data_IF_186699389404
#
_entry.id   IF_186699389404
#
_cell.length_a   1.000
_cell.length_b   1.000
_cell.length_c   1.000
_cell.angle_alpha   90.00
_cell.angle_beta   90.00
_cell.angle_gamma   90.00
#
_symmetry.space_group_name_H-M   'P 1'
#
loop_
_entity.id
_entity.type
_entity.pdbx_description
1 polymer ?
#
# COMPACT_ATOMS: atom_id res chain seq x y z
N UNK A 1 -44.44 -10.46 -2.07
CA UNK A 1 -44.21 -9.04 -2.14
C UNK A 1 -45.31 -8.42 -2.42
N UNK A 2 -46.00 -7.53 -0.68
CA UNK A 2 -47.12 -6.80 -1.26
C UNK A 2 -46.71 -6.12 -2.83
N UNK A 3 -47.94 -5.24 -3.01
CA UNK A 3 -47.99 -4.54 -3.91
C UNK A 3 -48.91 -3.31 -3.92
N UNK A 4 -48.45 -2.07 -4.36
CA UNK A 4 -49.73 -1.43 -4.12
C UNK A 4 -51.09 -1.64 -4.42
N UNK A 5 -51.35 -2.77 -5.54
CA UNK A 5 -52.99 -2.85 -5.65
C UNK A 5 -53.31 -3.55 -4.91
N UNK A 6 -52.46 -4.42 -3.66
CA UNK A 6 -52.78 -5.40 -2.66
C UNK A 6 -53.39 -4.15 -1.60
N UNK A 7 -52.51 -3.20 -1.23
CA UNK A 7 -53.00 -2.11 -0.55
C UNK A 7 -53.84 -1.16 -0.57
N UNK A 8 -54.12 -1.00 -1.85
CA UNK A 8 -55.08 -0.09 -2.37
C UNK A 8 -56.77 -1.03 -2.41
N UNK A 9 -56.99 -1.97 -2.75
CA UNK A 9 -57.61 -3.47 -2.54
C UNK A 9 -58.15 -3.56 -1.45
N UNK A 10 -57.40 -3.46 0.07
CA UNK A 10 -57.62 -4.10 1.62
C UNK A 10 -57.71 -2.32 1.73
N UNK A 11 -57.14 -0.99 1.88
CA UNK A 11 -57.39 -0.23 2.01
C UNK A 11 -59.05 0.62 1.86
N UNK A 12 -59.51 -0.51 0.61
CA UNK A 12 -60.54 0.24 -0.02
C UNK A 12 -60.67 1.90 -0.78
N UNK A 13 -59.12 2.26 -1.06
CA UNK A 13 -59.19 3.49 -2.32
C UNK A 13 -57.89 3.16 -3.49
N UNK A 14 -58.54 4.25 -4.29
CA UNK A 14 -57.81 3.80 -5.93
C UNK A 14 -56.50 3.77 -4.96
N UNK A 15 -55.46 3.34 -6.32
CA UNK A 15 -54.28 2.85 -6.18
C UNK A 15 -52.67 4.46 -6.20
N UNK A 16 -54.00 5.18 -6.89
CA UNK A 16 -53.36 6.77 -7.15
C UNK A 16 -53.77 7.06 -5.51
N UNK A 17 -54.33 7.52 -5.15
CA UNK A 17 -54.46 7.34 -3.38
C UNK A 17 -53.38 6.68 -2.71
N UNK A 18 -53.31 5.26 -2.99
CA UNK A 18 -52.30 4.61 -1.85
C UNK A 18 -50.73 5.38 -2.13
N UNK A 19 -50.49 5.48 -3.80
CA UNK A 19 -49.25 6.10 -4.12
C UNK A 19 -48.76 7.37 -3.78
N UNK A 20 -49.59 8.20 -3.85
CA UNK A 20 -49.83 9.37 -3.12
C UNK A 20 -49.48 9.28 -1.62
N UNK A 21 -49.93 8.82 -0.90
CA UNK A 21 -49.93 8.41 0.81
C UNK A 21 -48.60 8.11 0.79
N UNK A 22 -47.96 6.87 0.44
CA UNK A 22 -46.65 6.64 0.15
C UNK A 22 -45.58 7.26 -0.19
N UNK A 23 -46.02 7.86 -0.74
CA UNK A 23 -44.67 9.61 -1.41
C UNK A 23 -44.81 10.29 -0.36
N UNK A 24 -45.73 10.52 0.40
CA UNK A 24 -45.66 11.51 1.45
C UNK A 24 -46.09 13.01 0.49
N UNK A 25 -47.21 12.60 -0.12
CA UNK A 25 -47.52 13.78 -1.04
C UNK A 25 -48.61 15.09 -0.25
N UNK A 26 -47.56 16.11 0.22
CA UNK A 26 -48.75 16.69 1.13
C UNK A 26 -50.05 17.78 0.62
N UNK A 27 -49.87 17.69 -1.09
CA UNK A 27 -51.08 18.17 -2.06
C UNK A 27 -52.35 17.37 -2.10
N UNK A 28 -52.21 16.08 -1.53
CA UNK A 28 -53.24 14.99 -1.62
C UNK A 28 -53.89 15.51 -0.52
N UNK A 29 -55.57 15.86 -1.11
CA UNK A 29 -56.22 16.01 0.31
C UNK A 29 -57.38 14.63 0.47
N UNK A 30 -56.56 14.13 1.76
CA UNK A 30 -57.36 12.42 2.21
C UNK A 30 -57.24 12.80 3.46
N UNK A 31 -58.62 12.29 4.41
CA UNK A 31 -58.34 12.69 5.75
C UNK A 31 -57.74 11.48 5.94
N UNK A 32 -56.83 12.13 7.33
CA UNK A 32 -56.21 11.28 8.37
C UNK A 32 -56.11 9.77 8.93
N UNK A 33 -57.51 9.89 9.03
CA UNK A 33 -57.94 8.31 8.97
C UNK A 33 -57.55 7.21 7.75
N UNK A 34 -57.76 7.84 6.76
CA UNK A 34 -57.62 7.17 5.70
C UNK A 34 -55.88 7.18 5.40
N UNK A 35 -55.01 8.15 5.89
CA UNK A 35 -53.71 7.69 5.79
C UNK A 35 -53.13 7.04 6.67
N UNK A 36 -53.71 7.03 7.62
CA UNK A 36 -52.90 6.12 8.56
C UNK A 36 -53.35 4.72 8.43
N UNK A 37 -54.90 4.51 7.79
CA UNK A 37 -54.75 3.08 7.43
C UNK A 37 -53.90 2.59 6.10
N UNK A 38 -53.70 3.18 5.41
CA UNK A 38 -52.96 3.07 4.25
C UNK A 38 -51.36 2.66 4.72
N UNK A 39 -50.95 3.43 6.13
CA UNK A 39 -49.78 3.06 6.30
C UNK A 39 -49.61 1.97 7.03
N UNK A 40 -50.48 1.95 7.83
CA UNK A 40 -50.30 0.89 8.90
C UNK A 40 -50.78 -0.64 7.57
N UNK A 41 -51.24 -1.05 6.73
CA UNK A 41 -51.66 -1.97 5.76
C UNK A 41 -50.22 -1.89 5.17
N UNK A 42 -49.96 -1.33 4.94
CA UNK A 42 -48.45 -1.22 4.35
C UNK A 42 -47.21 -1.56 5.25
N UNK A 43 -47.24 -1.05 6.41
CA UNK A 43 -46.30 -1.91 7.49
C UNK A 43 -46.90 -3.59 7.59
N UNK A 44 -48.23 -3.27 8.08
CA UNK A 44 -48.48 -5.10 7.99
C UNK A 44 -48.20 -6.15 6.80
N UNK A 45 -47.94 -5.31 5.49
CA UNK A 45 -47.74 -6.09 4.27
C UNK A 45 -46.11 -5.95 4.24
N UNK A 46 -45.39 -5.51 4.71
CA UNK A 46 -43.87 -5.34 4.74
C UNK A 46 -44.18 -4.45 3.47
N UNK A 47 -44.61 -4.48 3.08
CA UNK A 47 -44.57 -3.38 1.68
C UNK A 47 -43.72 -2.57 1.43
N UNK A 48 -42.56 -2.37 0.63
CA UNK A 48 -41.19 -1.74 0.26
C UNK A 48 -41.52 -0.62 -1.02
N UNK A 49 -42.03 0.65 -0.78
CA UNK A 49 -42.20 1.50 -2.17
C UNK A 49 -40.72 1.20 -3.04
N UNK A 50 -41.13 1.53 -3.95
CA UNK A 50 -40.33 1.40 -5.90
C UNK A 50 -39.43 2.80 -5.04
N UNK A 51 -39.60 3.97 -4.61
CA UNK A 51 -38.63 5.25 -3.87
C UNK A 51 -37.35 3.97 -2.88
N UNK A 52 -38.19 4.07 -1.91
CA UNK A 52 -37.33 2.94 -0.77
C UNK A 52 -36.44 1.75 -1.60
N UNK A 53 -37.05 1.15 -2.39
CA UNK A 53 -36.06 0.09 -3.44
C UNK A 53 -35.50 1.23 -4.43
N UNK A 54 -35.56 2.14 -4.78
CA UNK A 54 -34.43 3.38 -5.56
C UNK A 54 -33.38 4.09 -4.46
N UNK A 55 -33.99 4.07 -3.41
CA UNK A 55 -33.16 4.76 -2.00
C UNK A 55 -32.04 3.52 -1.62
N UNK A 56 -32.59 2.33 -1.37
CA UNK A 56 -31.24 0.62 -0.82
C UNK A 56 -30.73 0.60 -2.36
N UNK A 57 -30.92 1.05 -3.41
CA UNK A 57 -29.97 1.00 -4.96
C UNK A 57 -29.71 2.06 -5.49
N UNK A 58 -29.64 3.13 -4.71
CA UNK A 58 -28.43 4.15 -4.79
C UNK A 58 -27.35 4.00 -3.96
N UNK A 59 -26.58 3.37 -4.84
CA UNK A 59 -25.11 2.94 -4.31
C UNK A 59 -24.60 3.89 -3.69
N UNK A 60 -23.81 4.11 -2.42
CA UNK A 60 -23.52 5.08 -1.49
C UNK A 60 -22.60 6.04 -2.44
N UNK A 61 -22.30 7.09 -2.21
CA UNK A 61 -21.55 8.01 -3.15
C UNK A 61 -19.38 7.93 -1.90
N UNK A 62 -19.73 7.10 -0.92
CA UNK A 62 -19.06 6.75 -0.27
C UNK A 62 -17.89 5.97 -0.34
N UNK A 63 -16.40 6.03 -0.54
CA UNK A 63 -15.52 5.06 -0.88
C UNK A 63 -14.48 4.94 0.79
N UNK A 64 -14.48 3.58 1.19
CA UNK A 64 -14.04 3.36 2.50
C UNK A 64 -12.50 3.55 2.49
N UNK A 65 -11.89 3.96 3.36
CA UNK A 65 -10.10 4.09 3.32
C UNK A 65 -9.78 3.76 4.16
N UNK A 66 -9.12 2.60 4.60
CA UNK A 66 -8.26 1.90 5.83
C UNK A 66 -6.61 2.19 5.79
N UNK A 67 -5.73 2.28 6.29
CA UNK A 67 -4.78 1.83 6.69
C UNK A 67 -3.90 1.68 7.78
N UNK A 68 -2.56 0.54 7.73
CA UNK A 68 -1.79 0.13 8.31
C UNK A 68 -1.61 1.12 9.61
N UNK A 69 -0.96 1.85 8.83
CA UNK A 69 0.21 2.92 9.57
C UNK A 69 -0.58 3.97 10.47
N UNK A 70 -0.11 4.73 11.33
CA UNK A 70 -0.56 5.76 12.31
C UNK A 70 -0.06 7.63 11.61
N UNK A 71 -0.33 8.19 12.05
CA UNK A 71 -0.22 9.67 11.81
C UNK A 71 1.19 10.37 11.87
N UNK A 72 2.21 9.42 12.60
CA UNK A 72 3.25 9.78 12.91
C UNK A 72 4.28 8.89 11.68
N UNK A 73 3.82 7.78 11.29
CA UNK A 73 4.42 7.39 10.47
C UNK A 73 4.11 7.95 9.04
N UNK A 74 3.21 8.52 9.07
CA UNK A 74 2.79 8.94 7.58
C UNK A 74 3.55 10.41 7.40
N UNK A 75 4.13 11.01 8.65
CA UNK A 75 4.57 12.28 8.55
C UNK A 75 6.21 11.91 8.00
N UNK A 76 6.78 11.14 8.66
CA UNK A 76 7.86 10.23 8.94
C UNK A 76 8.08 9.75 7.49
N UNK A 77 7.25 9.33 6.45
CA UNK A 77 7.80 8.54 5.55
C UNK A 77 6.62 8.90 4.22
N UNK A 78 7.06 10.19 3.55
CA UNK A 78 5.54 10.11 2.50
C UNK A 78 5.02 9.01 1.73
N UNK A 79 5.84 8.08 1.68
CA UNK A 79 5.22 7.56 0.57
C UNK A 79 3.69 6.90 0.65
N UNK A 80 3.14 6.17 1.44
CA UNK A 80 1.84 6.08 2.14
C UNK A 80 0.89 7.29 1.97
N UNK A 81 1.15 8.38 2.56
CA UNK A 81 0.73 9.45 2.09
C UNK A 81 0.52 9.64 0.30
N UNK A 82 1.16 9.81 -0.24
CA UNK A 82 1.26 9.79 -1.71
C UNK A 82 0.30 9.23 -2.04
N UNK A 83 0.12 7.82 -1.75
CA UNK A 83 -0.71 7.10 -2.05
C UNK A 83 -2.49 7.73 -2.06
N UNK A 84 -2.29 7.94 -0.49
CA UNK A 84 -3.96 8.00 0.02
C UNK A 84 -4.47 9.40 -0.71
N UNK A 85 -3.12 10.31 -0.93
CA UNK A 85 -3.78 11.80 -1.41
C UNK A 85 -4.19 11.50 -2.83
N UNK A 86 -3.45 10.95 -3.50
CA UNK A 86 -3.97 10.25 -4.87
C UNK A 86 -5.15 9.39 -5.18
N UNK A 87 -5.31 8.51 -4.07
CA UNK A 87 -6.61 7.95 -4.24
C UNK A 87 -7.70 8.60 -3.76
N UNK A 88 -7.59 9.91 -2.88
CA UNK A 88 -8.53 10.83 -2.74
C UNK A 88 -8.49 11.71 -3.82
N UNK A 89 -8.20 12.15 -4.32
CA UNK A 89 -7.69 13.07 -5.70
C UNK A 89 -8.81 12.15 -6.87
N UNK A 90 -8.38 10.86 -7.26
CA UNK A 90 -9.18 10.22 -8.00
C UNK A 90 -10.81 10.19 -7.40
N UNK A 91 -11.04 9.62 -6.73
CA UNK A 91 -12.13 9.51 -5.42
C UNK A 91 -13.41 10.74 -5.90
N UNK A 92 -12.51 11.92 -5.78
CA UNK A 92 -13.26 13.12 -6.00
C UNK A 92 -13.27 13.20 -7.55
N UNK A 93 -12.59 13.17 -8.91
CA UNK A 93 -12.79 13.42 -9.59
C UNK A 93 -13.43 12.44 -10.59
N UNK A 94 -13.71 11.64 -9.84
CA UNK A 94 -15.13 10.35 -10.31
C UNK A 94 -16.19 10.69 -9.05
N UNK A 95 -16.75 11.62 -8.56
CA UNK A 95 -17.60 12.03 -7.83
C UNK A 95 -17.30 11.26 -6.71
N UNK A 96 -16.68 10.34 -5.89
CA UNK A 96 -17.41 9.65 -4.54
C UNK A 96 -16.34 10.39 -3.50
N UNK A 97 -16.90 10.26 -1.91
CA UNK A 97 -16.57 10.82 -1.45
C UNK A 97 -15.28 9.83 -0.45
N UNK A 98 -14.23 10.21 -0.25
CA UNK A 98 -13.67 9.17 0.79
C UNK A 98 -13.60 9.42 2.28
N UNK A 99 -13.83 8.11 2.75
CA UNK A 99 -14.05 7.86 4.36
C UNK A 99 -13.35 7.29 4.79
N UNK A 100 -12.94 8.08 5.85
CA UNK A 100 -11.78 7.47 6.73
C UNK A 100 -12.60 5.83 7.25
N UNK A 101 -12.05 4.75 7.44
CA UNK A 101 -12.26 3.66 8.60
C UNK A 101 -10.98 3.17 9.78
N UNK A 102 -11.86 3.14 10.77
CA UNK A 102 -10.79 3.05 11.82
C UNK A 102 -10.63 1.19 12.19
N UNK A 103 -10.30 0.77 12.65
CA UNK A 103 -10.39 -0.95 12.60
C UNK A 103 -10.66 -0.80 14.11
N UNK A 104 -10.90 0.25 15.18
CA UNK A 104 -11.71 -0.48 16.40
C UNK A 104 -12.96 0.41 16.63
N UNK A 105 -13.34 0.99 15.66
CA UNK A 105 -14.54 1.99 15.86
C UNK A 105 -15.37 1.74 15.43
N UNK A 106 -16.79 1.39 16.15
CA UNK A 106 -18.17 0.80 15.78
C UNK A 106 -19.01 2.30 14.64
N UNK A 107 -17.97 3.23 14.89
CA UNK A 107 -18.86 4.62 14.28
C UNK A 107 -18.78 4.68 13.28
N UNK A 108 -18.37 3.65 12.18
CA UNK A 108 -18.19 3.80 10.67
C UNK A 108 -18.84 2.39 10.49
N UNK A 109 -20.12 2.69 10.05
CA UNK A 109 -20.60 1.75 9.10
C UNK A 109 -19.86 0.71 7.82
N UNK A 110 -19.15 -0.05 8.00
CA UNK A 110 -18.59 -0.77 6.86
C UNK A 110 -19.17 -1.28 5.93
N UNK A 111 -20.73 -1.31 6.49
CA UNK A 111 -21.71 -1.81 5.10
C UNK A 111 -22.42 -0.60 4.44
N UNK A 112 -22.17 0.66 4.73
CA UNK A 112 -22.27 1.92 4.13
C UNK A 112 -21.78 2.46 2.66
N UNK A 113 -20.27 2.10 2.88
CA UNK A 113 -19.60 2.55 1.60
C UNK A 113 -19.59 1.78 0.46
N UNK A 114 -19.59 2.15 -0.62
CA UNK A 114 -19.89 1.48 -1.91
C UNK A 114 -18.35 0.62 -2.30
N UNK A 115 -17.45 0.45 -1.60
CA UNK A 115 -16.20 -0.52 -1.32
C UNK A 115 -15.02 0.33 -0.70
N UNK A 116 -14.10 -0.56 -0.75
CA UNK A 116 -13.16 -0.21 0.66
C UNK A 116 -11.48 -0.41 -0.34
N UNK A 117 -11.13 1.05 -0.22
CA UNK A 117 -9.37 0.74 -0.60
C UNK A 117 -9.28 0.51 1.00
N UNK A 118 -7.80 -0.88 0.58
CA UNK A 118 -6.84 -0.82 1.73
C UNK A 118 -5.81 -0.63 1.61
N UNK A 119 -5.13 0.12 2.43
CA UNK A 119 -3.37 0.56 2.42
C UNK A 119 -2.62 -0.17 3.08
N UNK A 120 -1.36 -1.06 2.55
CA UNK A 120 -0.73 -1.43 3.66
C UNK A 120 -0.93 -3.31 3.53
N UNK A 121 -0.22 -3.68 4.78
CA UNK A 121 -0.71 -4.62 5.60
C UNK A 121 -1.55 -4.93 6.68
N UNK A 122 -2.55 -5.99 6.31
CA UNK A 122 -3.21 -6.62 7.88
C UNK A 122 -3.16 -7.82 7.75
N UNK A 123 -3.68 -7.55 9.26
CA UNK A 123 -3.66 -9.20 10.03
C UNK A 123 -4.96 -9.82 8.94
N UNK A 124 -4.90 -11.53 9.44
CA UNK A 124 -5.56 -12.32 8.84
C UNK A 124 -7.51 -11.72 8.78
N UNK A 125 -6.99 -11.68 10.45
CA UNK A 125 -8.54 -11.17 11.36
C UNK A 125 -9.52 -10.08 10.91
N UNK A 126 -8.82 -9.08 10.60
CA UNK A 126 -9.18 -7.80 9.68
C UNK A 126 -9.43 -8.06 7.86
N UNK A 127 -8.83 -8.83 7.57
CA UNK A 127 -8.78 -8.81 6.37
C UNK A 127 -10.37 -9.71 5.82
N UNK A 128 -10.43 -10.70 6.78
CA UNK A 128 -11.91 -11.52 6.95
C UNK A 128 -13.06 -10.81 7.25
N UNK A 129 -12.73 -9.48 8.31
CA UNK A 129 -13.49 -8.64 8.39
C UNK A 129 -14.23 -7.89 7.43
N UNK A 130 -13.21 -7.02 6.75
CA UNK A 130 -13.33 -6.24 5.53
C UNK A 130 -14.30 -6.87 4.85
N UNK A 131 -13.68 -8.19 4.69
CA UNK A 131 -14.43 -9.05 3.49
C UNK A 131 -15.55 -9.48 3.60
N UNK A 132 -16.17 -9.90 5.06
CA UNK A 132 -17.42 -10.03 5.53
C UNK A 132 -18.53 -9.07 5.24
N UNK A 133 -18.17 -7.74 5.45
CA UNK A 133 -18.61 -6.63 5.48
C UNK A 133 -19.17 -5.52 4.00
N UNK A 134 -17.87 -6.24 3.10
CA UNK A 134 -17.96 -5.02 1.73
C UNK A 134 -17.32 -6.37 0.52
N UNK A 135 -18.05 -6.73 -0.31
CA UNK A 135 -17.35 -7.10 -1.46
C UNK A 135 -16.10 -7.06 -2.41
N UNK A 136 -16.53 -4.75 -2.34
CA UNK A 136 -16.04 -4.11 -3.17
C UNK A 136 -14.45 -4.21 -2.46
N UNK A 137 -13.36 -4.57 -2.37
CA UNK A 137 -12.49 -4.53 -1.75
C UNK A 137 -10.87 -4.38 -2.80
N UNK A 138 -10.39 -3.52 -2.55
CA UNK A 138 -9.14 -3.28 -3.26
C UNK A 138 -7.62 -3.00 -2.39
N UNK A 139 -6.76 -4.00 -2.41
CA UNK A 139 -5.40 -3.74 -1.48
C UNK A 139 -4.59 -3.03 -2.35
N UNK A 140 -3.72 -2.09 -1.45
CA UNK A 140 -2.38 -1.55 -2.07
C UNK A 140 -1.43 -1.72 -1.54
N UNK A 141 -0.41 -1.84 -2.27
CA UNK A 141 0.95 -2.40 -1.45
C UNK A 141 1.03 -3.37 -0.91
N UNK A 142 -0.17 -4.41 -0.65
CA UNK A 142 -0.32 -5.98 -0.13
C UNK A 142 -1.26 -6.56 -1.12
N UNK A 143 -0.83 -7.84 -1.60
CA UNK A 143 -2.02 -8.97 -2.14
C UNK A 143 -2.36 -10.10 -0.99
N UNK A 144 -3.20 -10.14 -0.23
CA UNK A 144 -3.68 -11.08 0.69
C UNK A 144 -3.81 -12.44 0.38
N UNK A 145 -4.73 -12.27 -1.14
CA UNK A 145 -5.09 -13.26 -1.55
C UNK A 145 -5.49 -12.87 -3.15
N UNK A 146 -4.66 -13.49 -3.95
CA UNK A 146 -5.16 -12.71 -5.49
C UNK A 146 -6.02 -13.57 -6.36
N UNK A 147 -6.59 -14.21 -5.80
CA UNK A 147 -8.09 -15.13 -5.96
C UNK A 147 -9.40 -14.14 -5.89
N UNK A 148 -8.88 -13.95 -4.79
CA UNK A 148 -10.45 -13.11 -3.69
C UNK A 148 -10.51 -11.63 -3.93
N UNK A 149 -9.55 -11.09 -4.25
CA UNK A 149 -9.49 -9.67 -3.43
C UNK A 149 -8.22 -8.60 -5.39
N UNK A 150 -8.87 -7.82 -5.30
CA UNK A 150 -7.82 -7.34 -5.88
C UNK A 150 -6.73 -6.28 -5.31
N UNK A 151 -5.64 -6.28 -6.47
CA UNK A 151 -4.55 -5.40 -5.83
C UNK A 151 -3.86 -4.79 -6.58
N UNK A 152 -3.58 -3.79 -6.00
CA UNK A 152 -2.64 -2.84 -6.79
C UNK A 152 -1.05 -2.60 -6.15
N UNK A 153 -0.26 -2.99 -6.54
CA UNK A 153 1.57 -3.21 -6.19
C UNK A 153 2.80 -2.43 -6.79
N UNK A 154 3.47 -2.18 -6.01
CA UNK A 154 4.87 -1.93 -7.04
C UNK A 154 6.05 -3.53 -6.78
N UNK A 155 6.67 -3.44 -7.97
CA UNK A 155 7.51 -4.53 -8.38
C UNK A 155 8.88 -4.44 -7.07
N UNK A 156 8.60 -4.66 -6.29
CA UNK A 156 9.34 -4.51 -4.93
C UNK A 156 10.40 -5.63 -5.06
N UNK A 157 10.29 -7.17 -5.56
CA UNK A 157 11.18 -7.50 -5.76
C UNK A 157 12.23 -7.73 -6.95
N UNK A 158 12.04 -7.16 -8.56
CA UNK A 158 12.59 -6.96 -9.40
C UNK A 158 13.30 -5.76 -9.51
N UNK A 159 12.58 -4.57 -8.63
CA UNK A 159 13.98 -3.48 -8.02
C UNK A 159 14.66 -3.48 -7.49
N UNK A 160 14.43 -4.50 -6.28
CA UNK A 160 15.37 -4.74 -5.20
C UNK A 160 16.60 -5.89 -5.80
N UNK A 161 16.39 -6.53 -6.79
CA UNK A 161 17.02 -7.66 -8.16
C UNK A 161 18.27 -5.91 -8.71
N UNK A 162 17.64 -5.68 -8.92
CA UNK A 162 18.52 -4.29 -10.02
C UNK A 162 19.20 -3.43 -9.09
N UNK A 163 18.61 -2.79 -7.92
CA UNK A 163 19.57 -2.55 -7.21
C UNK A 163 20.94 -3.02 -7.02
N UNK A 164 20.50 -4.37 -6.43
CA UNK A 164 21.74 -5.51 -6.27
C UNK A 164 23.12 -5.47 -7.64
N UNK A 165 21.88 -5.69 -8.90
CA UNK A 165 23.00 -6.09 -9.77
C UNK A 165 23.40 -4.84 -10.07
N UNK A 166 23.40 -3.87 -10.23
CA UNK A 166 24.09 -2.27 -9.81
C UNK A 166 25.19 -2.28 -8.89
N UNK A 167 24.84 -2.37 -8.08
CA UNK A 167 26.17 -2.93 -6.82
C UNK A 167 26.99 -3.71 -7.23
N UNK A 168 26.42 -4.90 -8.28
CA UNK A 168 27.58 -5.78 -7.96
C UNK A 168 28.50 -5.86 -9.54
N UNK A 169 27.37 -4.99 -10.50
CA UNK A 169 28.14 -4.37 -12.01
C UNK A 169 29.35 -3.14 -10.87
N UNK A 170 29.04 -2.70 -10.14
CA UNK A 170 29.80 -1.56 -9.70
C UNK A 170 31.29 -2.12 -9.13
N UNK A 171 31.11 -3.10 -8.87
CA UNK A 171 31.97 -3.98 -8.12
C UNK A 171 32.39 -4.50 -6.51
N UNK A 172 31.05 -3.79 -6.41
CA UNK A 172 30.59 -4.48 -4.79
C UNK A 172 30.45 -5.90 -4.64
N UNK A 173 31.38 -6.31 -3.75
CA UNK A 173 30.66 -7.58 -3.18
C UNK A 173 30.32 -7.60 -1.79
N UNK A 174 30.67 -6.95 -0.95
CA UNK A 174 30.37 -6.88 0.38
C UNK A 174 29.21 -5.72 1.14
N UNK A 175 27.90 -5.80 0.29
CA UNK A 175 26.77 -5.17 0.54
C UNK A 175 26.43 -5.16 1.32
N UNK A 176 26.04 -4.37 2.32
CA UNK A 176 25.15 -3.91 3.85
C UNK A 176 23.76 -4.12 3.10
N UNK A 177 22.97 -4.25 3.72
CA UNK A 177 21.73 -4.75 3.82
C UNK A 177 20.69 -4.16 5.17
N UNK A 178 20.33 -2.64 5.07
CA UNK A 178 19.45 -1.91 5.95
C UNK A 178 18.06 -1.94 6.31
N UNK A 179 17.37 -2.51 6.87
CA UNK A 179 16.03 -2.94 6.45
C UNK A 179 14.99 -2.84 7.39
N UNK A 180 13.85 -1.94 7.48
CA UNK A 180 13.21 -1.75 8.97
C UNK A 180 12.69 -3.07 9.76
N UNK A 181 11.67 -2.83 10.54
CA UNK A 181 11.31 -4.12 11.62
C UNK A 181 10.68 -4.99 10.62
N UNK A 182 11.19 -5.97 10.58
CA UNK A 182 10.55 -7.36 11.04
C UNK A 182 9.24 -7.32 11.33
N UNK A 183 7.92 -7.22 10.52
CA UNK A 183 6.85 -7.48 11.46
C UNK A 183 6.76 -8.58 12.41
N UNK A 184 7.34 -8.91 13.54
CA UNK A 184 6.69 -9.84 14.71
C UNK A 184 5.16 -9.60 14.49
N UNK A 185 4.52 -10.74 14.18
CA UNK A 185 2.99 -10.73 14.71
C UNK A 185 2.10 -10.03 14.24
N UNK A 186 1.55 -10.03 12.82
CA UNK A 186 0.31 -9.49 12.67
C UNK A 186 -0.74 -10.98 13.29
N UNK A 187 -0.50 -11.88 13.17
CA UNK A 187 -1.04 -12.85 13.68
C UNK A 187 -0.16 -14.26 14.25
N UNK A 188 -0.41 -14.96 15.43
CA UNK A 188 0.36 -15.97 15.65
C UNK A 188 0.68 -17.19 14.73
N UNK A 189 0.15 -16.65 13.48
CA UNK A 189 0.49 -17.92 12.26
C UNK A 189 1.56 -17.32 11.27
N UNK A 190 1.61 -15.99 11.16
CA UNK A 190 2.24 -16.40 9.97
C UNK A 190 3.21 -15.03 10.10
N UNK A 191 4.62 -14.89 10.59
CA UNK A 191 5.62 -13.44 10.01
C UNK A 191 5.64 -13.33 9.00
N UNK A 192 4.75 -11.92 8.30
CA UNK A 192 5.59 -11.67 7.05
C UNK A 192 6.96 -11.08 7.06
N UNK A 193 7.22 -11.61 5.62
CA UNK A 193 9.10 -11.38 5.64
C UNK A 193 9.15 -10.31 4.59
N UNK A 194 9.22 -9.13 4.50
CA UNK A 194 9.69 -7.54 3.65
C UNK A 194 10.30 -8.33 2.28
N UNK A 195 9.38 -8.49 0.88
CA UNK A 195 10.09 -9.03 0.34
C UNK A 195 11.57 -8.44 -0.59
N UNK A 196 12.02 -6.99 -0.24
CA UNK A 196 13.41 -6.68 -0.09
C UNK A 196 14.78 -8.04 0.53
N UNK A 197 14.09 -8.07 1.54
CA UNK A 197 15.38 -9.65 2.71
C UNK A 197 15.00 -10.52 2.03
N UNK A 198 13.89 -11.32 1.21
CA UNK A 198 13.87 -12.24 0.48
C UNK A 198 14.92 -11.92 -0.93
N UNK A 199 14.37 -11.14 -1.68
CA UNK A 199 15.50 -10.66 -2.57
C UNK A 199 17.08 -10.32 -2.45
N UNK A 200 16.96 -9.77 -1.17
CA UNK A 200 18.38 -9.27 -1.01
C UNK A 200 19.54 -10.99 -1.08
N UNK A 201 18.43 -11.74 -0.04
CA UNK A 201 19.06 -13.42 0.16
C UNK A 201 19.52 -13.98 -0.64
N UNK A 202 18.11 -13.71 -1.60
CA UNK A 202 18.50 -14.93 -3.06
C UNK A 202 19.36 -14.29 -3.58
N UNK A 203 19.45 -13.29 -3.92
CA UNK A 203 20.39 -12.54 -4.57
C UNK A 203 21.98 -12.85 -4.51
N UNK A 204 22.34 -12.57 -3.09
CA UNK A 204 23.36 -12.67 -2.61
C UNK A 204 24.37 -14.00 -2.71
N UNK A 205 22.92 -15.03 -2.30
CA UNK A 205 23.50 -16.57 -1.90
C UNK A 205 23.74 -16.94 -4.00
N UNK A 206 22.87 -16.50 -4.61
CA UNK A 206 23.35 -16.85 -6.22
C UNK A 206 24.84 -16.47 -6.67
N UNK A 207 24.97 -15.38 -6.16
CA UNK A 207 26.49 -14.71 -6.40
C UNK A 207 27.61 -15.36 -5.90
N UNK A 208 27.27 -16.38 -4.41
CA UNK A 208 27.96 -16.90 -3.70
C UNK A 208 28.97 -15.48 -2.82
N UNK A 209 28.39 -14.63 -2.42
CA UNK A 209 28.44 -13.40 -1.42
C UNK A 209 27.71 -13.60 -0.28
N UNK A 210 26.64 -14.19 0.04
CA UNK A 210 25.84 -14.01 1.09
C UNK A 210 26.78 -14.14 2.40
N UNK A 211 26.61 -12.95 3.69
CA UNK A 211 26.75 -13.19 4.59
C UNK A 211 25.97 -12.26 5.84
N UNK A 212 25.24 -13.02 6.54
CA UNK A 212 24.13 -13.31 7.16
C UNK A 212 24.44 -11.63 8.34
N UNK A 213 26.00 -11.29 8.35
CA UNK A 213 26.73 -10.32 9.25
C UNK A 213 26.21 -8.66 8.24
N UNK A 214 26.22 -9.15 6.71
CA UNK A 214 25.51 -7.95 6.39
C UNK A 214 24.43 -7.42 6.30
N UNK A 215 23.08 -7.78 7.19
CA UNK A 215 21.92 -7.84 7.42
C UNK A 215 21.26 -7.42 8.83
N UNK A 216 21.60 -5.53 8.70
CA UNK A 216 21.14 -4.95 9.58
C UNK A 216 19.63 -4.48 9.81
N UNK A 217 18.90 -4.87 10.65
CA UNK A 217 17.50 -4.99 11.13
C UNK A 217 17.05 -4.31 12.12
N UNK A 218 16.48 -2.97 11.97
CA UNK A 218 15.40 -2.47 13.31
C UNK A 218 14.59 -3.15 13.57
N UNK A 219 14.62 -2.43 14.94
CA UNK A 219 13.14 -3.25 15.84
C UNK A 219 11.88 -2.12 15.80
N UNK A 220 12.30 -1.31 15.05
CA UNK A 220 11.27 0.01 14.88
C UNK A 220 11.30 0.17 12.86
N UNK A 221 9.83 0.76 12.46
CA UNK A 221 9.57 1.00 11.71
C UNK A 221 10.49 1.92 10.47
N UNK A 222 10.62 2.02 9.41
CA UNK A 222 11.13 3.05 8.45
C UNK A 222 11.23 4.38 9.01
N UNK A 223 12.40 4.66 10.21
CA UNK A 223 12.67 6.28 10.36
C UNK A 223 13.74 6.69 10.31
N UNK A 224 14.03 7.57 10.14
CA UNK A 224 15.36 8.18 9.84
C UNK A 224 16.71 8.00 11.17
N UNK A 225 15.60 7.71 12.61
CA UNK A 225 16.57 6.72 13.73
C UNK A 225 16.74 5.57 13.61
N UNK A 226 16.18 4.97 12.63
CA UNK A 226 16.24 3.52 12.60
C UNK A 226 17.57 3.31 11.21
N UNK A 227 17.18 4.33 10.36
CA UNK A 227 18.39 4.61 9.53
C UNK A 227 19.68 4.51 9.95
N UNK A 228 19.68 5.89 11.01
CA UNK A 228 21.20 6.08 12.18
C UNK A 228 21.55 5.12 12.51
N UNK A 229 20.88 4.47 13.55
CA UNK A 229 21.20 3.29 14.55
C UNK A 229 21.89 2.21 13.87
N UNK A 230 21.20 2.10 12.32
CA UNK A 230 21.27 0.59 12.30
C UNK A 230 22.96 1.24 10.91
N UNK A 231 23.22 2.12 10.41
CA UNK A 231 24.21 2.43 9.80
C UNK A 231 25.27 2.43 10.52
N UNK A 232 25.10 2.86 11.61
CA UNK A 232 26.61 3.50 12.99
C UNK A 232 26.37 1.87 13.24
N UNK A 233 25.75 0.64 13.43
CA UNK A 233 25.96 -0.45 13.58
C UNK A 233 26.85 -1.21 12.63
N UNK A 234 26.08 -1.34 11.25
CA UNK A 234 26.65 -0.97 10.31
C UNK A 234 28.45 -0.93 9.89
N UNK A 235 28.84 0.26 10.33
CA UNK A 235 29.73 0.88 9.77
C UNK A 235 30.98 0.24 11.68
N UNK A 236 30.14 0.09 12.57
CA UNK A 236 30.67 -0.44 13.73
C UNK A 236 31.61 -1.64 13.57
N UNK A 237 30.46 -2.48 12.92
CA UNK A 237 31.08 -3.92 12.40
C UNK A 237 32.79 -4.29 12.31
N UNK A 238 33.33 -3.53 11.03
CA UNK A 238 34.47 -3.23 10.79
C UNK A 238 34.73 -4.58 9.57
N UNK A 239 33.12 -4.83 9.36
CA UNK A 239 32.80 -5.96 8.19
C UNK A 239 33.77 -5.88 6.94
N UNK A 240 33.67 -4.24 6.31
CA UNK A 240 34.78 -3.96 5.39
C UNK A 240 33.61 -3.95 4.49
N UNK A 241 31.56 -3.18 4.56
CA UNK A 241 30.95 -3.07 3.53
C UNK A 241 31.37 -1.83 2.54
N UNK A 242 31.27 -1.97 1.35
CA UNK A 242 31.77 -1.02 0.55
C UNK A 242 30.35 -0.51 -0.25
N UNK A 243 29.43 -0.84 -0.09
CA UNK A 243 27.82 -0.26 -0.36
C UNK A 243 26.97 -0.73 0.84
N UNK A 244 26.02 0.20 0.78
CA UNK A 244 24.39 0.17 1.49
C UNK A 244 23.41 -0.23 0.83
N UNK A 245 22.53 -0.99 0.89
CA UNK A 245 21.43 -0.59 0.23
C UNK A 245 20.43 -0.45 1.45
N UNK A 246 19.72 0.64 1.27
CA UNK A 246 19.15 1.05 2.78
C UNK A 246 17.62 1.01 2.04
N UNK A 247 16.72 0.37 2.87
CA UNK A 247 14.99 -0.09 2.63
C UNK A 247 14.30 1.33 2.07
N UNK A 248 14.27 2.19 2.86
CA UNK A 248 14.01 3.81 2.00
C UNK A 248 14.62 4.58 1.49
N UNK A 249 14.22 5.61 1.62
CA UNK A 249 15.00 6.99 1.79
C UNK A 249 15.15 8.15 2.64
N UNK A 250 14.20 7.80 3.89
CA UNK A 250 14.08 8.17 5.14
C UNK A 250 14.93 7.77 6.19
N UNK A 251 15.15 6.08 5.58
CA UNK A 251 16.22 5.52 6.47
C UNK A 251 17.47 6.08 6.11
N UNK A 252 17.83 6.16 4.80
CA UNK A 252 19.10 6.69 3.80
C UNK A 252 19.85 7.93 4.65
N UNK A 253 18.98 8.93 5.03
CA UNK A 253 18.98 10.39 5.20
C UNK A 253 19.47 10.49 6.67
N UNK A 254 19.17 9.05 7.85
CA UNK A 254 19.85 8.72 8.37
C UNK A 254 20.71 8.12 8.24
N UNK A 255 21.05 7.02 7.27
CA UNK A 255 22.46 6.75 7.46
C UNK A 255 23.18 8.19 7.12
N UNK A 256 23.06 8.51 5.88
CA UNK A 256 24.32 9.61 5.41
C UNK A 256 24.93 10.49 6.70
N UNK A 257 23.75 10.94 7.88
CA UNK A 257 24.17 11.45 8.84
C UNK A 257 25.16 10.63 9.82
N UNK A 258 25.00 8.93 9.38
CA UNK A 258 25.83 8.14 10.57
C UNK A 258 27.36 7.67 9.86
N UNK A 259 27.52 8.17 8.96
CA UNK A 259 28.62 7.99 7.59
C UNK A 259 29.32 9.13 8.15
N UNK A 260 28.42 10.39 8.24
CA UNK A 260 29.18 11.75 7.93
C UNK A 260 30.40 11.78 9.23
N UNK A 261 29.26 11.17 10.48
CA UNK A 261 29.88 11.66 11.84
C UNK A 261 31.12 10.54 11.95
N UNK A 262 31.28 9.14 11.57
CA UNK A 262 32.61 8.74 11.53
C UNK A 262 33.82 9.25 10.34
N UNK A 263 33.31 10.30 9.95
CA UNK A 263 34.59 10.68 9.55
C UNK A 263 34.64 10.55 7.72
N UNK A 264 33.61 9.30 7.22
CA UNK A 264 33.32 9.03 6.28
C UNK A 264 32.53 9.52 5.04
N UNK A 265 32.92 9.67 3.57
CA UNK A 265 32.56 9.69 2.37
C UNK A 265 31.66 9.26 1.68
N UNK A 266 30.30 9.73 1.22
CA UNK A 266 29.97 9.20 0.30
C UNK A 266 30.00 9.59 -0.98
N UNK A 267 30.53 8.60 -2.46
CA UNK A 267 30.36 7.89 -2.45
C UNK A 267 32.00 7.28 -2.05
N UNK A 268 32.81 8.25 -1.91
CA UNK A 268 34.28 7.45 -1.58
C UNK A 268 34.92 6.59 -0.92
N UNK A 269 34.11 6.46 0.52
CA UNK A 269 34.27 5.29 1.23
C UNK A 269 32.91 3.77 1.79
N UNK A 270 31.97 4.40 1.16
CA UNK A 270 30.65 3.80 1.10
C UNK A 270 29.63 3.92 -0.04
N UNK A 271 28.92 3.20 -0.82
CA UNK A 271 28.08 4.00 -1.74
C UNK A 271 26.64 3.24 -1.05
N UNK A 272 26.01 4.26 -1.13
CA UNK A 272 24.62 4.25 -0.61
C UNK A 272 23.40 4.40 -2.05
N UNK A 273 22.31 3.14 -1.58
CA UNK A 273 21.06 2.93 -2.66
C UNK A 273 19.95 3.58 -1.42
N UNK A 274 19.18 3.80 -1.75
CA UNK A 274 17.95 4.17 -1.36
C UNK A 274 16.84 3.40 -1.77
N UNK A 275 15.51 3.60 -1.73
CA UNK A 275 14.10 3.07 -2.08
C UNK A 275 12.98 4.16 -1.74
N UNK A 276 12.02 4.75 -2.99
CA UNK A 276 11.07 5.44 -3.46
C UNK A 276 11.29 6.57 -4.04
N UNK A 277 12.66 7.22 -3.90
CA UNK A 277 12.62 8.49 -4.66
C UNK A 277 11.88 9.42 -3.85
N UNK A 278 11.93 9.47 -3.03
CA UNK A 278 11.81 10.52 -2.11
C UNK A 278 11.59 12.07 -2.48
N UNK A 279 11.56 13.29 -2.50
CA UNK A 279 11.75 14.63 -2.66
C UNK A 279 12.85 14.61 -2.58
N UNK A 280 13.26 14.63 -1.11
CA UNK A 280 14.30 14.84 -0.24
C UNK A 280 15.60 14.32 -1.21
N UNK A 281 15.74 13.15 -1.75
CA UNK A 281 16.53 12.39 -2.30
C UNK A 281 17.72 13.00 -3.39
N UNK A 282 17.08 14.06 -3.83
CA UNK A 282 17.62 14.23 -5.40
C UNK A 282 18.84 15.64 -4.59
N UNK A 283 17.99 16.04 -3.17
CA UNK A 283 18.67 16.97 -2.26
C UNK A 283 19.99 16.89 -1.45
N UNK A 284 19.86 15.81 -1.26
CA UNK A 284 21.40 14.89 -0.35
C UNK A 284 22.39 15.16 -1.18
N UNK A 285 23.60 15.16 -0.35
CA UNK A 285 24.80 15.60 -0.58
C UNK A 285 25.66 14.54 -0.26
N UNK A 286 26.15 13.32 -1.40
CA UNK A 286 25.56 13.68 -2.57
C UNK A 286 24.23 13.51 -2.68
N UNK A 287 23.48 13.58 -4.16
CA UNK A 287 22.35 13.33 -4.39
C UNK A 287 21.97 11.56 -4.50
N UNK A 288 21.25 11.10 -3.87
CA UNK A 288 21.23 9.63 -3.59
C UNK A 288 20.26 9.18 -4.38
N UNK A 289 21.27 8.23 -4.81
CA UNK A 289 20.68 6.97 -5.96
C UNK A 289 19.67 6.14 -5.48
N UNK A 290 18.52 5.81 -5.82
CA UNK A 290 17.24 5.22 -5.51
C UNK A 290 16.52 4.34 -6.48
N UNK A 291 15.33 3.29 -6.17
CA UNK A 291 14.22 3.40 -6.73
C UNK A 291 13.26 4.23 -6.46
N UNK A 292 12.56 5.08 -7.54
CA UNK A 292 11.46 5.66 -7.77
C UNK A 292 10.77 4.64 -7.79
N UNK A 293 9.42 4.59 -6.87
CA UNK A 293 8.16 3.58 -6.68
C UNK A 293 6.94 5.08 -7.51
N UNK A 294 6.10 5.39 -7.98
CA UNK A 294 5.28 6.34 -8.68
C UNK A 294 4.07 5.72 -7.61
N UNK A 295 4.16 6.34 -6.45
CA UNK A 295 3.00 6.00 -5.33
C UNK A 295 1.78 7.11 -5.91
N UNK A 296 1.81 7.83 -6.34
CA UNK A 296 0.86 8.40 -6.96
C UNK A 296 -0.67 7.38 -7.75
N UNK A 297 0.43 6.69 -8.91
CA UNK A 297 -0.20 5.86 -9.51
C UNK A 297 -0.85 4.82 -8.66
N UNK A 298 -0.20 3.93 -7.61
CA UNK A 298 -0.72 3.05 -6.69
C UNK A 298 -2.09 3.61 -6.36
N UNK A 299 -1.81 4.86 -5.64
CA UNK A 299 -3.58 4.84 -5.18
C UNK A 299 -4.67 5.40 -6.45
N UNK A 300 -4.49 6.02 -7.18
CA UNK A 300 -5.08 6.12 -8.48
C UNK A 300 -5.78 4.94 -9.57
N UNK A 301 -4.52 3.90 -9.48
CA UNK A 301 -4.99 2.70 -9.92
C UNK A 301 -6.30 1.87 -9.00
N UNK A 302 -5.83 2.21 -7.50
CA UNK A 302 -6.80 1.55 -6.73
C UNK A 302 -7.79 1.75 -6.79
N UNK A 303 -8.71 3.28 -7.08
CA UNK A 303 -9.88 3.80 -6.89
C UNK A 303 -10.65 3.34 -8.69
N UNK A 304 -9.57 3.00 -9.42
CA UNK A 304 -10.01 2.84 -11.17
C UNK A 304 -10.73 1.17 -10.71
N UNK A 305 -9.66 0.58 -10.18
CA UNK A 305 -10.19 -1.14 -10.10
C UNK A 305 -11.32 -0.96 -9.10
N UNK A 306 -11.48 -0.45 -7.86
CA UNK A 306 -12.50 -0.73 -7.31
C UNK A 306 -13.19 0.07 -7.89
N UNK A 307 -13.75 1.35 -8.54
CA UNK A 307 -15.11 1.67 -9.62
C UNK A 307 -15.76 0.40 -10.45
N UNK A 308 -14.33 -0.33 -11.24
CA UNK A 308 -14.95 -1.29 -12.16
C UNK A 308 -15.42 -2.42 -11.18
N UNK A 309 -15.27 -2.21 -10.16
CA UNK A 309 -15.83 -3.91 -9.51
C UNK A 309 -17.03 -2.96 -8.80
N UNK A 310 -17.25 -1.98 -8.46
CA UNK A 310 -18.54 -1.50 -8.00
C UNK A 310 -19.44 -1.13 -9.21
N UNK A 311 -19.08 -1.36 -10.44
CA UNK A 311 -19.95 -0.68 -11.66
C UNK A 311 -20.40 -2.84 -11.85
N UNK A 312 -20.08 -3.59 -11.64
CA UNK A 312 -20.27 -5.12 -12.48
C UNK A 312 -19.63 -5.43 -13.90
N UNK A 313 -18.26 -4.26 -13.91
CA UNK A 313 -17.61 -4.11 -15.43
C UNK A 313 -16.66 -5.68 -15.45
N UNK A 314 -16.47 -6.43 -14.50
CA UNK A 314 -15.45 -7.57 -14.40
C UNK A 314 -16.06 -8.56 -13.73
N UNK A 315 -16.09 -9.84 -13.86
CA UNK A 315 -15.98 -10.90 -13.04
C UNK A 315 -14.62 -11.63 -12.63
N UNK A 316 -13.75 -11.22 -12.86
CA UNK A 316 -12.48 -11.64 -12.24
C UNK A 316 -11.62 -10.73 -11.42
N UNK A 317 -11.02 -10.97 -10.07
CA UNK A 317 -10.15 -10.11 -9.51
C UNK A 317 -8.93 -9.87 -10.61
N UNK A 318 -8.38 -8.63 -10.38
CA UNK A 318 -6.88 -7.92 -11.18
C UNK A 318 -5.88 -7.98 -9.96
N UNK A 319 -5.04 -8.48 -10.38
CA UNK A 319 -3.73 -7.95 -9.64
C UNK A 319 -2.45 -7.02 -10.62
N UNK A 320 -2.61 -5.53 -10.27
CA UNK A 320 -1.71 -4.36 -11.25
C UNK A 320 -0.48 -4.39 -10.47
N UNK A 321 0.72 -4.52 -11.40
CA UNK A 321 1.76 -4.19 -10.87
C UNK A 321 2.15 -2.99 -11.57
N UNK A 322 2.40 -1.65 -11.02
CA UNK A 322 3.03 -0.85 -11.49
C UNK A 322 4.36 -0.83 -11.53
N UNK A 323 5.42 -0.07 -12.49
CA UNK A 323 7.14 -0.57 -12.90
C UNK A 323 7.12 0.77 -12.01
N UNK A 324 8.54 0.42 -11.60
CA UNK A 324 9.24 1.47 -11.09
C UNK A 324 10.28 2.32 -12.00
N UNK A 325 11.27 2.88 -11.69
CA UNK A 325 11.99 3.88 -12.40
C UNK A 325 13.89 3.98 -11.05
N UNK A 326 14.44 3.49 -12.04
CA UNK A 326 15.92 3.07 -11.29
C UNK A 326 16.54 4.36 -11.17
N UNK A 327 16.20 5.41 -10.37
CA UNK A 327 17.59 6.67 -10.37
C UNK A 327 18.42 6.81 -10.23
N UNK A 328 19.95 6.68 -10.95
CA UNK A 328 21.00 6.48 -10.30
C UNK A 328 21.66 8.64 -10.43
N UNK A 329 22.24 8.68 -9.63
CA UNK A 329 22.72 9.57 -9.31
C UNK A 329 23.95 9.04 -8.40
N UNK A 330 24.36 10.60 -7.64
CA UNK A 330 26.24 10.39 -7.22
C UNK A 330 26.56 9.69 -5.77
N UNK A 331 25.45 9.09 -5.12
CA UNK A 331 25.51 8.28 -3.73
C UNK A 331 26.66 6.96 -4.49
N UNK A 332 26.90 6.63 -5.50
CA UNK A 332 27.57 5.71 -5.70
C UNK A 332 28.84 5.46 -6.61
N UNK A 333 29.47 5.16 -6.24
CA UNK A 333 30.68 4.63 -7.18
C UNK A 333 31.24 3.25 -7.89
N UNK A 334 32.09 3.38 -8.79
CA UNK A 334 32.60 2.10 -9.05
C UNK A 334 34.02 1.67 -8.28
N UNK A 335 34.24 0.50 -7.68
CA UNK A 335 35.30 -0.17 -7.20
C UNK A 335 35.97 -0.57 -8.00
N UNK A 336 37.64 -0.96 -7.83
CA UNK A 336 38.48 -1.42 -9.13
C UNK A 336 38.63 -2.46 -7.68
N UNK A 337 38.56 -4.07 -8.06
CA UNK A 337 39.04 -4.54 -7.86
C UNK A 337 40.36 -5.13 -8.65
N UNK A 338 41.47 -4.80 -7.96
CA UNK A 338 42.88 -5.02 -8.59
C UNK A 338 42.44 -6.87 -8.10
N UNK A 339 41.93 -7.63 -9.09
CA UNK A 339 42.69 -8.81 -9.51
C UNK A 339 44.14 -9.13 -9.49
N UNK A 340 45.12 -9.26 -8.55
CA UNK A 340 45.98 -9.35 -8.61
C UNK A 340 46.21 -10.86 -9.74
N UNK A 341 46.44 -10.55 -10.80
CA UNK A 341 47.36 -11.42 -11.99
C UNK A 341 48.09 -12.23 -11.63
N UNK A 342 47.94 -13.42 -10.59
CA UNK A 342 49.03 -14.32 -10.53
C UNK A 342 49.39 -15.40 -11.94
N UNK A 343 49.52 -14.66 -12.09
CA UNK A 343 50.24 -15.29 -13.80
C UNK A 343 51.10 -14.42 -14.91
N UNK A 344 52.27 -14.09 -14.14
CA UNK A 344 53.74 -13.95 -14.92
C UNK A 344 54.41 -13.74 -14.16
N UNK A 345 55.06 -14.88 -13.42
CA UNK A 345 56.48 -14.64 -13.04
C UNK A 345 57.19 -16.63 -13.37
N UNK A 346 56.80 -17.09 -14.40
CA UNK A 346 57.31 -19.17 -14.39
C UNK A 346 58.77 -19.17 -15.54
N UNK A 347 58.40 -17.92 -16.26
CA UNK A 347 59.51 -18.03 -17.37
C UNK A 347 60.55 -17.08 -17.64
N UNK A 348 61.38 -16.89 -16.41
CA UNK A 348 62.57 -16.31 -16.12
C UNK A 348 63.75 -16.66 -15.53
N UNK A 349 63.69 -18.27 -15.39
CA UNK A 349 65.00 -18.93 -15.27
C UNK A 349 64.94 -19.89 -16.31
N UNK A 350 65.84 -19.72 -17.59
CA UNK A 350 66.79 -20.58 -18.05
C UNK A 350 66.76 -19.88 -19.48
N UNK A 351 68.45 -19.11 -19.17
CA UNK A 351 69.89 -18.86 -20.08
C UNK A 351 70.66 -18.41 -19.43
#
# INVERSE_FOLDING_TARGET
>A
MATIKEIAAIAEVSISTVSRVLNFDETLNVSDVTREKILKIADELEYVSSKTKKTKNKKSKDIGIIYWYNYEEELGDPYYLSIRLAAEKKCNENNFNLVKLNEDSDTYDITNVSGIIAIGRFAPSTIEKLASANENIVFVDFSPDENRFDSVLADIGKSTSEILNYLHELGHRKIGFIGGKKLEKLSKEKAYVDERDIKYKEFMEQKGIYNPEYIYQGKERFTFKTGYDLAKEALKSKNGITALFVGNDTMAIGAYKAISEEGLSIPDDISIVGFNDQPSAKYMIPSLTTIRIPSEYLGSAAVDLLIEKINGSREYNKKVIIPFEFKIRESCRKIYTFEKSAKHNQDLIHI
#
